data_IF_653892817975
#
_entry.id   IF_653892817975
#
_cell.length_a   1.000
_cell.length_b   1.000
_cell.length_c   1.000
_cell.angle_alpha   90.00
_cell.angle_beta   90.00
_cell.angle_gamma   90.00
#
_symmetry.space_group_name_H-M   'P 1'
#
loop_
_entity.id
_entity.type
_entity.pdbx_description
1 polymer ?
#
# COMPACT_ATOMS: atom_id res chain seq x y z
N UNK A 1 -36.02 -19.81 -4.17
CA UNK A 1 -35.72 -18.42 -3.34
C UNK A 1 -36.26 -19.08 -2.51
N UNK A 2 -37.71 -19.65 -2.39
CA UNK A 2 -38.79 -20.18 -0.91
C UNK A 2 -38.03 -20.82 -0.20
N UNK A 3 -36.86 -21.63 -0.61
CA UNK A 3 -36.51 -22.44 0.45
C UNK A 3 -35.41 -22.08 1.28
N UNK A 4 -34.53 -21.23 0.61
CA UNK A 4 -33.40 -20.13 1.00
C UNK A 4 -34.02 -19.44 1.75
N UNK A 5 -34.77 -18.48 1.88
CA UNK A 5 -35.59 -17.66 2.86
C UNK A 5 -36.07 -18.56 4.17
N UNK A 6 -35.89 -19.66 4.23
CA UNK A 6 -36.43 -20.48 4.96
C UNK A 6 -35.71 -21.20 6.04
N UNK A 7 -34.55 -21.23 5.38
CA UNK A 7 -32.93 -21.88 5.82
C UNK A 7 -32.62 -21.53 7.28
N UNK A 8 -32.70 -21.70 8.09
CA UNK A 8 -31.96 -21.20 9.51
C UNK A 8 -30.57 -20.65 9.58
N UNK A 9 -30.05 -21.08 8.65
CA UNK A 9 -28.92 -20.48 8.75
C UNK A 9 -28.20 -19.23 8.13
N UNK A 10 -29.65 -18.61 6.80
CA UNK A 10 -29.67 -17.12 6.42
C UNK A 10 -29.47 -16.01 7.94
N UNK A 11 -30.33 -16.79 8.94
CA UNK A 11 -30.02 -15.81 10.00
C UNK A 11 -28.74 -15.65 10.74
N UNK A 12 -27.60 -16.70 10.78
CA UNK A 12 -26.47 -16.97 11.66
C UNK A 12 -25.95 -16.20 10.79
N UNK A 13 -25.47 -16.45 9.07
CA UNK A 13 -24.45 -15.42 7.81
C UNK A 13 -25.31 -14.45 7.71
N UNK A 14 -26.18 -13.84 8.34
CA UNK A 14 -26.92 -12.65 7.62
C UNK A 14 -25.86 -11.59 8.05
N UNK A 15 -25.37 -10.25 7.02
CA UNK A 15 -24.68 -9.52 7.13
C UNK A 15 -25.22 -8.52 8.05
N UNK A 16 -24.52 -7.87 8.81
CA UNK A 16 -23.99 -6.96 9.52
C UNK A 16 -24.87 -5.18 9.07
N UNK A 17 -25.29 -4.84 9.63
CA UNK A 17 -25.81 -3.47 9.43
C UNK A 17 -24.66 -2.51 8.78
N UNK A 18 -23.48 -2.89 9.72
CA UNK A 18 -22.10 -1.74 9.35
C UNK A 18 -22.10 -2.19 7.87
N UNK A 19 -21.75 -3.76 7.21
CA UNK A 19 -21.33 -4.12 6.17
C UNK A 19 -22.69 -3.51 5.27
N UNK A 20 -23.56 -3.47 5.45
CA UNK A 20 -24.58 -2.86 4.70
C UNK A 20 -24.43 -1.60 4.14
N UNK A 21 -24.04 -0.66 5.17
CA UNK A 21 -23.88 0.79 5.21
C UNK A 21 -23.00 0.84 4.28
N UNK A 22 -21.85 0.27 4.47
CA UNK A 22 -20.53 0.59 3.86
C UNK A 22 -20.58 -0.12 2.49
N UNK A 23 -21.74 -1.06 2.15
CA UNK A 23 -21.75 -0.92 0.47
C UNK A 23 -22.45 -0.11 0.01
N UNK A 24 -23.79 0.43 0.63
CA UNK A 24 -24.55 1.42 0.39
C UNK A 24 -23.58 2.67 -0.27
N UNK A 25 -22.73 3.08 1.00
CA UNK A 25 -21.44 4.41 0.39
C UNK A 25 -20.89 3.97 -0.79
N UNK A 26 -20.35 2.71 -0.83
CA UNK A 26 -19.62 2.22 -2.04
C UNK A 26 -20.43 2.29 -3.17
N UNK A 27 -21.77 2.43 -3.68
CA UNK A 27 -22.53 2.05 -4.50
C UNK A 27 -22.59 3.58 -4.45
N UNK A 28 -23.34 4.40 -3.77
CA UNK A 28 -23.67 5.76 -4.40
C UNK A 28 -22.11 6.39 -4.50
N UNK A 29 -21.42 5.87 -4.27
CA UNK A 29 -20.23 6.99 -5.24
C UNK A 29 -19.86 6.32 -6.57
N UNK A 30 -20.22 5.26 -6.75
CA UNK A 30 -20.50 4.66 -8.28
C UNK A 30 -21.69 5.32 -8.97
N UNK A 31 -22.91 5.58 -8.25
CA UNK A 31 -23.88 6.29 -9.08
C UNK A 31 -23.35 7.90 -9.46
N UNK A 32 -23.00 8.34 -8.09
CA UNK A 32 -22.50 9.93 -8.27
C UNK A 32 -21.79 10.05 -9.33
N UNK A 33 -20.53 8.84 -10.25
CA UNK A 33 -19.29 9.22 -10.79
C UNK A 33 -18.06 8.99 -10.04
N UNK A 34 -17.95 9.33 -8.61
CA UNK A 34 -17.23 10.05 -7.82
C UNK A 34 -16.44 8.55 -7.41
N UNK A 35 -16.54 7.42 -7.64
CA UNK A 35 -15.87 5.79 -7.25
C UNK A 35 -14.35 6.11 -7.62
N UNK A 36 -14.13 6.37 -8.87
CA UNK A 36 -12.44 6.48 -9.15
C UNK A 36 -11.84 7.33 -7.78
N UNK A 37 -12.71 8.18 -7.29
CA UNK A 37 -11.58 9.34 -6.43
C UNK A 37 -11.96 8.83 -4.73
N UNK A 38 -12.60 8.29 -4.48
CA UNK A 38 -13.30 8.62 -3.14
C UNK A 38 -13.26 7.31 -2.75
N UNK A 39 -13.44 5.91 -3.33
CA UNK A 39 -13.01 4.77 -3.48
C UNK A 39 -11.54 4.05 -3.15
N UNK A 40 -10.78 4.36 -1.77
CA UNK A 40 -9.61 4.19 -2.12
C UNK A 40 -8.58 3.46 -2.65
N UNK A 41 -8.79 1.87 -2.95
CA UNK A 41 -8.85 1.01 -4.04
C UNK A 41 -8.61 1.67 -5.48
N UNK A 42 -9.38 2.29 -5.90
CA UNK A 42 -10.08 2.79 -7.15
C UNK A 42 -9.28 3.90 -7.57
N UNK A 43 -9.05 4.57 -6.24
CA UNK A 43 -8.05 5.85 -6.32
C UNK A 43 -6.57 5.30 -6.65
N UNK A 44 -6.30 4.26 -6.04
CA UNK A 44 -4.58 3.96 -5.98
C UNK A 44 -4.30 3.15 -7.50
N UNK A 45 -5.31 2.20 -7.90
CA UNK A 45 -5.12 1.66 -9.07
C UNK A 45 -5.21 2.41 -10.38
N UNK A 46 -5.80 3.43 -10.36
CA UNK A 46 -6.37 4.55 -11.43
C UNK A 46 -4.93 5.31 -11.20
N UNK A 47 -4.35 6.04 -10.44
CA UNK A 47 -3.63 6.48 -10.07
C UNK A 47 -2.48 6.65 -11.88
N UNK A 48 -2.43 8.19 -11.80
CA UNK A 48 -1.10 7.92 -13.06
C UNK A 48 -0.47 7.79 -12.14
N UNK A 49 1.20 7.05 -13.26
CA UNK A 49 2.75 6.92 -12.94
C UNK A 49 2.90 8.02 -12.41
N UNK A 50 2.91 8.96 -13.22
CA UNK A 50 3.78 10.35 -12.86
C UNK A 50 3.58 10.84 -11.20
N UNK A 51 2.52 10.63 -11.02
CA UNK A 51 2.17 10.86 -9.24
C UNK A 51 2.46 10.19 -8.15
N UNK A 52 2.38 8.70 -8.80
CA UNK A 52 3.18 7.91 -7.94
C UNK A 52 5.16 7.74 -7.73
N UNK A 53 5.30 8.47 -8.64
CA UNK A 53 6.66 8.39 -8.59
C UNK A 53 7.01 10.23 -8.37
N UNK A 54 5.99 10.82 -8.39
CA UNK A 54 6.36 12.63 -7.46
C UNK A 54 6.31 11.90 -6.10
N UNK A 55 5.09 10.90 -5.43
CA UNK A 55 5.43 10.86 -4.55
C UNK A 55 6.86 9.81 -3.66
N UNK A 56 7.28 8.77 -4.79
CA UNK A 56 8.49 8.14 -4.09
C UNK A 56 9.47 8.90 -3.83
N UNK A 57 9.90 10.12 -4.92
CA UNK A 57 10.61 11.29 -4.78
C UNK A 57 10.16 11.80 -3.60
N UNK A 58 8.93 12.59 -3.01
CA UNK A 58 8.99 13.11 -2.04
C UNK A 58 9.07 12.37 -0.86
N UNK A 59 9.51 11.39 -0.76
CA UNK A 59 9.43 10.36 0.34
C UNK A 59 10.79 10.53 0.59
N UNK A 60 11.44 9.95 -1.14
CA UNK A 60 13.22 10.12 -1.14
C UNK A 60 13.89 12.02 -0.35
N UNK A 61 13.17 12.44 -1.03
CA UNK A 61 13.37 14.23 -0.84
C UNK A 61 13.32 14.06 1.45
N UNK A 62 12.37 13.50 2.04
CA UNK A 62 12.47 13.87 3.03
C UNK A 62 13.40 12.91 4.05
N UNK A 63 14.36 12.09 3.18
CA UNK A 63 15.58 11.78 3.81
C UNK A 63 16.43 12.27 4.28
N UNK A 64 17.03 12.35 5.18
CA UNK A 64 18.66 13.15 5.14
C UNK A 64 19.55 12.47 4.25
N UNK A 65 20.68 12.81 3.89
CA UNK A 65 21.58 12.63 2.68
C UNK A 65 22.32 11.61 3.55
N UNK A 66 22.24 11.48 4.57
CA UNK A 66 23.46 10.27 5.12
C UNK A 66 22.64 9.16 6.07
N UNK A 67 21.06 9.24 5.85
CA UNK A 67 20.13 8.59 5.82
C UNK A 67 19.98 7.58 4.59
N UNK A 68 19.73 8.56 3.73
CA UNK A 68 19.94 7.47 2.26
C UNK A 68 20.80 6.96 1.45
N UNK A 69 22.16 7.87 2.00
CA UNK A 69 23.27 6.51 1.97
C UNK A 69 22.83 5.28 2.57
N UNK A 70 23.22 5.55 4.00
CA UNK A 70 22.88 4.54 4.55
C UNK A 70 21.92 3.37 4.04
N UNK A 71 21.02 3.48 4.11
CA UNK A 71 19.68 2.48 3.46
C UNK A 71 20.02 2.07 2.04
N UNK A 72 20.90 2.65 1.41
CA UNK A 72 21.12 2.60 -0.27
C UNK A 72 19.89 2.98 -0.59
N UNK A 73 18.84 4.15 -0.17
CA UNK A 73 17.45 4.69 -0.96
C UNK A 73 17.63 5.09 -2.30
N UNK A 74 16.89 4.37 -2.95
CA UNK A 74 16.37 4.75 -4.46
C UNK A 74 15.07 4.94 -5.09
N UNK A 75 14.59 5.62 -5.99
CA UNK A 75 13.16 5.11 -6.57
C UNK A 75 13.35 4.08 -7.84
N UNK A 76 12.60 3.42 -7.93
CA UNK A 76 13.16 2.78 -9.23
C UNK A 76 11.36 2.42 -9.77
N UNK A 77 11.14 2.37 -11.04
CA UNK A 77 10.12 2.17 -11.87
C UNK A 77 10.01 0.22 -11.37
N UNK A 78 8.93 -0.26 -11.60
CA UNK A 78 8.31 -1.41 -11.33
C UNK A 78 6.96 -1.91 -11.34
N UNK A 79 6.65 -2.79 -11.19
CA UNK A 79 5.36 -3.53 -11.26
C UNK A 79 4.39 -4.22 -9.90
N UNK A 80 3.72 -3.22 -9.80
CA UNK A 80 2.47 -4.08 -8.86
C UNK A 80 1.33 -5.08 -9.44
N UNK A 81 1.05 -6.03 -8.75
CA UNK A 81 -0.03 -6.67 -8.94
C UNK A 81 -1.02 -6.32 -8.03
N UNK A 82 -2.49 -6.52 -8.65
CA UNK A 82 -3.68 -6.19 -8.16
C UNK A 82 -4.43 -7.06 -7.23
N UNK A 83 -3.53 -8.11 -6.79
CA UNK A 83 -3.63 -8.92 -6.00
C UNK A 83 -4.64 -10.48 -6.78
N UNK A 84 -5.05 -11.35 -6.25
CA UNK A 84 -5.16 -13.12 -6.61
C UNK A 84 -6.38 -13.03 -7.18
N UNK A 85 -7.76 -12.04 -6.91
CA UNK A 85 -8.86 -12.37 -6.47
C UNK A 85 -10.11 -11.71 -8.09
N UNK A 86 -8.89 -10.22 -8.14
CA UNK A 86 -10.06 -9.52 -9.15
C UNK A 86 -9.27 -9.47 -10.30
N UNK A 87 -7.80 -8.86 -10.66
CA UNK A 87 -6.97 -8.89 -11.74
C UNK A 87 -5.65 -10.03 -11.92
N UNK A 88 -5.84 -11.03 -12.05
CA UNK A 88 -4.39 -11.88 -11.44
C UNK A 88 -3.52 -11.76 -12.66
N UNK A 89 -3.53 -11.57 -13.47
CA UNK A 89 -2.59 -11.19 -14.68
C UNK A 89 -2.17 -9.64 -15.01
N UNK A 90 -2.95 -8.86 -14.24
CA UNK A 90 -2.62 -7.70 -14.66
C UNK A 90 -1.58 -6.47 -14.17
N UNK A 91 -0.48 -6.59 -14.85
CA UNK A 91 0.66 -5.60 -14.03
C UNK A 91 0.30 -4.13 -14.12
N UNK A 92 0.44 -3.40 -12.68
CA UNK A 92 0.09 -2.00 -12.82
C UNK A 92 1.66 -1.76 -12.74
N UNK A 93 2.17 -0.78 -13.99
CA UNK A 93 2.94 -0.09 -13.99
C UNK A 93 3.19 1.02 -12.26
N UNK A 94 4.44 0.97 -11.62
CA UNK A 94 4.38 1.66 -10.22
C UNK A 94 5.58 2.25 -10.28
N UNK A 95 5.74 3.12 -9.01
CA UNK A 95 7.75 3.62 -8.78
C UNK A 95 7.39 3.15 -7.04
N UNK A 96 8.66 2.34 -6.94
CA UNK A 96 8.82 2.05 -5.48
C UNK A 96 10.16 2.68 -4.85
N UNK A 97 10.13 3.02 -3.89
CA UNK A 97 11.72 3.45 -3.04
C UNK A 97 11.82 1.99 -2.36
N UNK A 98 13.04 1.74 -3.32
CA UNK A 98 13.97 0.69 -2.83
C UNK A 98 15.14 0.95 -1.16
N UNK A 99 14.98 0.42 -0.03
CA UNK A 99 16.08 0.07 0.38
C UNK A 99 16.52 -0.82 0.90
N UNK A 100 17.61 -1.13 1.51
CA UNK A 100 18.59 -2.37 2.12
C UNK A 100 19.42 -2.06 1.42
N UNK A 101 21.17 -2.78 1.53
CA UNK A 101 22.25 -2.09 0.63
C UNK A 101 22.44 -3.98 0.73
N UNK A 102 22.69 -5.21 1.19
CA UNK A 102 22.96 -6.45 1.13
C UNK A 102 21.55 -7.00 1.93
N UNK A 103 21.34 -8.44 1.87
CA UNK A 103 20.43 -9.18 2.17
C UNK A 103 19.81 -8.75 3.78
N UNK A 104 21.45 -9.06 4.51
CA UNK A 104 21.19 -8.92 6.03
C UNK A 104 20.53 -7.50 6.48
N UNK A 105 21.04 -6.32 5.78
CA UNK A 105 20.49 -4.97 5.99
C UNK A 105 19.14 -4.92 5.29
N UNK A 106 18.60 -5.69 3.99
CA UNK A 106 17.30 -5.84 4.19
C UNK A 106 16.39 -6.54 4.83
N UNK A 107 16.86 -7.33 5.34
CA UNK A 107 16.01 -7.99 6.30
C UNK A 107 15.76 -7.25 7.94
N UNK A 108 16.87 -7.06 8.24
CA UNK A 108 16.78 -6.07 9.59
C UNK A 108 16.03 -5.25 9.00
N UNK A 109 16.20 -4.45 8.19
CA UNK A 109 14.86 -3.42 7.81
C UNK A 109 13.63 -3.46 7.85
N UNK A 110 13.31 -4.91 6.64
CA UNK A 110 11.96 -5.37 6.62
C UNK A 110 11.12 -5.70 8.52
N UNK A 111 12.17 -6.37 9.24
CA UNK A 111 12.05 -6.33 10.91
C UNK A 111 11.22 -4.98 11.45
N UNK A 112 12.66 -4.40 11.25
CA UNK A 112 12.50 -3.16 12.05
C UNK A 112 11.22 -1.97 11.30
N UNK A 113 10.70 -2.13 10.37
CA UNK A 113 9.36 -1.91 9.52
C UNK A 113 8.40 -2.24 10.08
N UNK A 114 8.45 -3.50 9.75
CA UNK A 114 7.20 -4.43 10.47
C UNK A 114 7.23 -4.27 11.61
N UNK A 115 7.68 -3.87 12.32
CA UNK A 115 7.44 -4.06 14.42
C UNK A 115 7.79 -2.50 14.58
N UNK A 116 7.62 -1.80 13.52
CA UNK A 116 7.25 -0.23 14.26
C UNK A 116 6.03 0.32 14.29
N UNK A 117 5.67 1.92 14.19
CA UNK A 117 4.84 2.29 14.81
C UNK A 117 4.43 3.87 14.11
N UNK A 118 3.64 3.81 13.31
CA UNK A 118 3.12 2.70 12.07
C UNK A 118 3.94 1.81 11.96
N UNK A 119 3.37 0.56 11.64
CA UNK A 119 4.01 -0.28 11.10
C UNK A 119 4.04 -0.07 9.07
N UNK A 120 5.05 -0.47 9.03
CA UNK A 120 5.37 -0.48 7.18
C UNK A 120 5.77 -1.92 6.61
N UNK A 121 4.69 -2.44 5.93
CA UNK A 121 5.35 -3.26 4.90
C UNK A 121 5.74 -2.93 3.68
N UNK A 122 6.77 -3.51 3.07
CA UNK A 122 7.20 -4.00 1.92
C UNK A 122 7.52 -5.37 1.16
N UNK A 123 7.94 -5.32 0.06
CA UNK A 123 8.32 -6.86 -0.70
C UNK A 123 9.45 -6.89 -0.43
N UNK A 124 10.49 -7.61 -0.22
CA UNK A 124 11.54 -8.17 -0.59
C UNK A 124 11.69 -8.61 -2.48
N UNK A 125 12.47 -7.88 -3.10
CA UNK A 125 12.86 -8.64 -4.31
C UNK A 125 14.45 -8.45 -4.96
N UNK A 126 14.99 -9.58 -5.06
CA UNK A 126 17.10 -8.82 -5.61
C UNK A 126 17.49 -8.41 -4.18
N UNK A 127 17.47 -9.13 -3.01
CA UNK A 127 18.42 -8.54 -1.93
C UNK A 127 17.48 -6.93 -0.84
N UNK A 128 16.87 -6.30 -2.01
CA UNK A 128 16.32 -5.41 -1.23
C UNK A 128 14.79 -4.83 -1.17
N UNK A 129 14.35 -4.10 -0.08
CA UNK A 129 13.18 -4.18 0.44
C UNK A 129 12.27 -2.33 -0.40
N UNK A 130 11.26 -3.65 -1.08
CA UNK A 130 10.80 -2.54 -2.15
C UNK A 130 9.06 -1.95 -1.52
N UNK A 131 9.76 -0.51 -1.31
CA UNK A 131 8.02 0.22 -0.57
C UNK A 131 7.26 0.97 -1.95
N UNK A 132 6.13 0.02 -2.29
CA UNK A 132 5.24 0.57 -3.35
C UNK A 132 4.35 1.64 -3.20
N UNK A 133 4.92 2.80 -2.95
CA UNK A 133 4.24 4.33 -3.61
C UNK A 133 2.85 4.38 -3.90
N UNK A 134 2.27 3.95 -4.87
CA UNK A 134 0.90 3.59 -4.84
C UNK A 134 -0.02 3.30 -3.84
N UNK A 135 0.31 2.41 -2.77
CA UNK A 135 -0.34 2.03 -1.88
C UNK A 135 0.27 3.14 -0.54
N UNK A 136 0.94 4.35 -0.91
CA UNK A 136 1.04 4.88 -0.17
C UNK A 136 0.47 6.70 0.13
N UNK A 137 -0.88 6.91 0.84
CA UNK A 137 -1.20 7.99 0.78
C UNK A 137 -0.40 9.21 0.47
N UNK A 138 -0.94 10.67 0.43
CA UNK A 138 0.04 11.95 0.24
C UNK A 138 0.27 12.31 1.57
N UNK A 139 -0.85 11.90 2.67
CA UNK A 139 -0.70 12.45 4.33
C UNK A 139 0.56 12.03 4.80
N UNK A 140 0.70 9.80 4.51
CA UNK A 140 1.42 9.62 4.72
C UNK A 140 2.62 9.38 4.82
N UNK A 141 3.33 10.19 3.41
CA UNK A 141 4.64 10.67 2.85
C UNK A 141 5.62 10.68 4.08
N UNK A 142 5.73 11.79 4.97
CA UNK A 142 6.38 12.22 6.63
C UNK A 142 5.95 10.78 6.97
N UNK A 143 5.16 9.80 7.49
CA UNK A 143 5.47 8.66 8.51
C UNK A 143 6.23 7.80 7.58
N UNK A 144 5.95 7.52 6.45
CA UNK A 144 6.82 6.48 5.93
C UNK A 144 8.45 7.00 5.72
N UNK A 145 8.82 8.50 5.95
CA UNK A 145 10.39 9.31 6.06
C UNK A 145 10.68 8.90 7.51
N UNK A 146 9.66 8.98 8.07
CA UNK A 146 10.23 9.28 9.94
C UNK A 146 10.69 7.33 10.29
N UNK A 147 9.61 6.35 9.43
CA UNK A 147 9.88 5.36 10.10
C UNK A 147 10.82 4.83 9.04
N UNK A 148 11.32 5.13 8.22
CA UNK A 148 12.70 4.72 7.46
C UNK A 148 13.57 5.37 8.22
N UNK A 149 13.73 6.64 8.98
CA UNK A 149 14.99 7.02 9.34
C UNK A 149 14.87 6.54 10.89
N UNK A 150 14.04 6.22 11.89
CA UNK A 150 13.89 5.21 12.87
C UNK A 150 14.68 3.69 12.69
N UNK A 151 14.29 2.81 11.65
CA UNK A 151 14.88 1.78 11.15
C UNK A 151 16.01 2.33 10.50
N UNK A 152 16.92 3.11 10.00
CA UNK A 152 18.50 3.39 9.54
C UNK A 152 19.07 3.42 10.78
N UNK A 153 18.54 3.52 12.25
CA UNK A 153 18.96 3.79 13.46
C UNK A 153 19.57 2.97 14.45
N UNK A 154 19.00 1.69 13.98
CA UNK A 154 18.66 0.38 14.60
C UNK A 154 20.60 -0.12 14.11
N UNK A 155 21.02 -0.55 14.82
CA UNK A 155 22.17 -0.97 14.44
C UNK A 155 21.66 -2.39 13.98
#
# INVERSE_FOLDING_TARGET
MSRLKKNPWNRALRIDKFTIAALEATLHAYEAGTALQTVPTLAMLTEPLTSVRARARRVLRRLAPDVRERLGARVVDDHGMVGGGALPTVELPTAALTVGTSSDTTMRLDEALRGGDPPVLGRIAHDRLLLDCRTVLAAQVGLLAEALTRAAARP
#
